data_IF_056868600207
#
_entry.id   IF_056868600207
#
_cell.length_a   1.000
_cell.length_b   1.000
_cell.length_c   1.000
_cell.angle_alpha   90.00
_cell.angle_beta   90.00
_cell.angle_gamma   90.00
#
_symmetry.space_group_name_H-M   'P 1'
#
loop_
_entity.id
_entity.type
_entity.pdbx_description
1 polymer ?
#
# COMPACT_ATOMS: atom_id res chain seq x y z
N UNK A 1 29.64 7.29 75.91
CA UNK A 1 29.86 6.28 74.20
C UNK A 1 28.75 6.02 74.03
N UNK A 2 28.31 6.24 73.12
CA UNK A 2 27.00 6.51 72.59
C UNK A 2 27.45 5.44 71.24
N UNK A 3 26.82 4.35 70.93
CA UNK A 3 27.21 3.06 69.74
C UNK A 3 25.66 3.92 69.12
N UNK A 4 25.96 4.15 67.91
CA UNK A 4 24.66 4.37 66.72
C UNK A 4 24.49 2.91 65.71
N UNK A 5 23.62 2.19 66.37
CA UNK A 5 23.76 1.07 65.21
C UNK A 5 23.30 1.67 63.89
N UNK A 6 23.76 1.57 62.27
CA UNK A 6 22.98 1.51 61.40
C UNK A 6 22.30 0.40 60.77
N UNK A 7 20.94 0.75 60.94
CA UNK A 7 20.22 0.23 60.18
C UNK A 7 20.18 -0.18 58.22
N UNK A 8 21.18 -1.25 58.10
CA UNK A 8 20.77 -1.45 56.49
C UNK A 8 19.83 -1.91 56.15
N UNK A 9 18.79 -0.93 55.25
CA UNK A 9 17.47 -0.97 54.25
C UNK A 9 18.29 -1.87 52.92
N UNK A 10 18.00 -3.59 53.31
CA UNK A 10 17.67 -4.21 52.00
C UNK A 10 16.78 -3.85 51.18
N UNK A 11 17.22 -2.71 50.25
CA UNK A 11 15.91 -2.81 48.79
C UNK A 11 16.29 -4.05 48.14
N UNK A 12 15.65 -4.50 48.07
CA UNK A 12 14.87 -5.68 47.66
C UNK A 12 15.30 -6.04 45.99
N UNK A 13 15.39 -6.75 45.30
CA UNK A 13 15.45 -7.24 44.25
C UNK A 13 14.13 -7.34 43.29
N UNK A 14 13.00 -7.40 44.18
CA UNK A 14 11.65 -7.71 43.84
C UNK A 14 11.16 -6.78 42.60
N UNK A 15 11.25 -5.18 42.72
CA UNK A 15 11.20 -4.61 41.70
C UNK A 15 12.16 -4.53 40.76
N UNK A 16 13.08 -4.87 40.41
CA UNK A 16 13.67 -5.56 39.13
C UNK A 16 13.28 -6.49 38.34
N UNK A 17 12.45 -7.76 39.11
CA UNK A 17 11.73 -8.71 38.41
C UNK A 17 10.81 -8.57 37.60
N UNK A 18 9.79 -7.65 38.47
CA UNK A 18 8.55 -7.08 37.99
C UNK A 18 8.12 -6.44 36.77
N UNK A 19 9.91 -5.66 37.06
CA UNK A 19 9.72 -4.68 35.64
C UNK A 19 10.47 -5.51 34.84
N UNK A 20 10.68 -6.68 34.46
CA UNK A 20 11.50 -7.44 33.86
C UNK A 20 9.91 -8.40 33.16
N UNK A 21 9.66 -9.17 34.20
CA UNK A 21 7.83 -9.75 33.62
C UNK A 21 7.18 -8.60 32.84
N UNK A 22 6.91 -7.51 33.17
CA UNK A 22 5.99 -6.64 32.88
C UNK A 22 6.42 -6.53 30.77
N UNK A 23 8.03 -6.20 31.05
CA UNK A 23 8.58 -6.16 29.70
C UNK A 23 8.83 -7.29 28.44
N UNK A 24 8.92 -8.65 29.22
CA UNK A 24 8.41 -9.53 28.65
C UNK A 24 7.07 -9.94 27.91
N UNK A 25 6.03 -9.83 28.93
CA UNK A 25 4.70 -10.07 28.39
C UNK A 25 4.02 -8.94 27.12
N UNK A 26 4.77 -7.72 27.32
CA UNK A 26 4.34 -7.08 26.28
C UNK A 26 5.14 -6.92 25.03
N UNK A 27 6.34 -7.51 25.27
CA UNK A 27 6.95 -8.07 23.71
C UNK A 27 6.17 -9.27 22.85
N UNK A 28 5.61 -9.88 23.74
CA UNK A 28 5.04 -11.48 23.82
C UNK A 28 3.92 -11.08 23.18
N UNK A 29 3.12 -10.22 23.64
CA UNK A 29 1.42 -9.48 23.30
C UNK A 29 2.07 -8.77 22.01
N UNK A 30 2.67 -8.25 21.83
CA UNK A 30 3.34 -7.40 20.39
C UNK A 30 3.87 -8.32 19.37
N UNK A 31 4.25 -9.77 19.49
CA UNK A 31 4.61 -10.95 18.58
C UNK A 31 3.27 -11.59 18.04
N UNK A 32 2.38 -11.99 19.35
CA UNK A 32 1.13 -12.68 18.60
C UNK A 32 -0.04 -11.76 18.10
N UNK A 33 0.27 -10.62 17.63
CA UNK A 33 -0.70 -10.32 17.09
C UNK A 33 -0.21 -9.11 15.89
N UNK A 34 1.18 -9.64 15.45
CA UNK A 34 1.87 -9.89 13.69
C UNK A 34 0.80 -11.05 13.42
N UNK A 35 -0.59 -10.98 13.40
CA UNK A 35 -1.53 -11.31 12.12
C UNK A 35 -0.74 -11.23 10.76
N UNK A 36 0.27 -12.32 10.04
CA UNK A 36 0.88 -12.70 9.02
C UNK A 36 -0.15 -11.91 7.76
N UNK A 37 0.43 -10.38 7.59
CA UNK A 37 -0.99 -10.22 6.47
C UNK A 37 -0.45 -10.90 4.93
N UNK A 38 -1.41 -12.19 5.26
CA UNK A 38 -1.39 -12.82 3.66
C UNK A 38 -1.48 -11.69 1.90
N UNK A 39 -0.31 -11.61 1.70
CA UNK A 39 -0.67 -10.88 0.63
C UNK A 39 -1.09 -11.16 -0.72
N UNK A 40 -2.68 -11.27 -1.10
CA UNK A 40 -3.35 -11.93 -2.47
C UNK A 40 -3.06 -10.94 -3.61
N UNK A 41 -2.77 -11.89 -4.51
CA UNK A 41 -2.60 -11.27 -5.81
C UNK A 41 -3.05 -11.71 -6.36
N UNK A 42 -3.89 -10.45 -7.28
CA UNK A 42 -5.23 -11.32 -8.00
C UNK A 42 -4.08 -10.84 -9.20
N UNK A 43 -4.08 -11.74 -10.03
CA UNK A 43 -3.19 -11.33 -11.88
C UNK A 43 -3.89 -11.13 -12.55
N UNK A 44 -3.95 -10.66 -13.71
CA UNK A 44 -4.77 -10.50 -14.98
C UNK A 44 -5.63 -11.68 -15.25
N UNK A 45 -4.72 -12.77 -15.82
CA UNK A 45 -5.12 -13.85 -16.47
C UNK A 45 -6.52 -14.24 -15.30
N UNK A 46 -6.49 -14.40 -13.90
CA UNK A 46 -7.56 -14.64 -12.86
C UNK A 46 -8.96 -13.42 -13.34
N UNK A 47 -8.59 -12.58 -13.59
CA UNK A 47 -9.73 -11.18 -14.03
C UNK A 47 -10.45 -11.89 -15.14
N UNK A 48 -9.43 -11.89 -15.93
CA UNK A 48 -10.11 -12.71 -17.83
C UNK A 48 -10.96 -13.81 -17.70
N UNK A 49 -10.62 -15.32 -16.25
CA UNK A 49 -11.14 -15.97 -16.51
C UNK A 49 -12.55 -15.53 -15.54
N UNK A 50 -12.39 -14.76 -14.57
CA UNK A 50 -13.81 -14.58 -14.00
C UNK A 50 -14.65 -13.72 -14.47
N UNK A 51 -14.10 -12.55 -14.83
CA UNK A 51 -15.24 -11.94 -16.38
C UNK A 51 -15.79 -13.05 -17.31
N UNK A 52 -14.82 -14.41 -18.05
CA UNK A 52 -15.43 -14.89 -18.74
C UNK A 52 -16.88 -15.98 -18.23
N UNK A 53 -16.08 -16.40 -16.74
CA UNK A 53 -17.44 -17.22 -16.25
C UNK A 53 -18.60 -16.38 -16.11
N UNK A 54 -18.56 -15.14 -15.57
CA UNK A 54 -19.66 -14.07 -15.45
C UNK A 54 -20.72 -13.78 -16.12
N UNK A 55 -19.94 -13.14 -17.63
CA UNK A 55 -20.27 -12.84 -18.83
C UNK A 55 -20.85 -13.87 -19.74
N UNK A 56 -20.24 -14.95 -18.91
CA UNK A 56 -20.63 -16.38 -20.46
C UNK A 56 -19.86 -16.25 -21.47
N UNK A 57 -18.60 -15.81 -21.36
CA UNK A 57 -17.93 -15.72 -22.46
C UNK A 57 -16.69 -16.31 -22.90
N UNK A 58 -16.43 -16.04 -24.23
CA UNK A 58 -15.05 -17.05 -24.06
C UNK A 58 -13.92 -16.30 -23.55
N UNK A 59 -13.09 -17.10 -23.01
CA UNK A 59 -11.84 -16.72 -22.31
C UNK A 59 -10.81 -16.22 -23.27
N UNK A 60 -10.80 -16.76 -24.88
CA UNK A 60 -9.95 -16.04 -25.85
C UNK A 60 -10.14 -14.90 -25.96
N UNK A 61 -11.79 -14.64 -26.11
CA UNK A 61 -12.13 -13.11 -26.32
C UNK A 61 -11.95 -12.10 -25.37
N UNK A 62 -12.10 -12.45 -24.25
CA UNK A 62 -11.88 -11.56 -23.27
C UNK A 62 -10.20 -11.27 -22.54
N UNK A 63 -9.27 -12.08 -23.08
CA UNK A 63 -8.22 -12.11 -23.40
C UNK A 63 -8.08 -11.11 -24.75
N UNK A 64 -8.29 -10.77 -25.83
CA UNK A 64 -8.23 -10.21 -26.54
C UNK A 64 -8.62 -8.36 -26.06
N UNK A 65 -9.53 -8.84 -25.53
CA UNK A 65 -10.27 -7.33 -25.04
C UNK A 65 -9.17 -6.58 -24.43
N UNK A 66 -8.83 -7.39 -23.07
CA UNK A 66 -7.50 -7.06 -22.14
C UNK A 66 -6.57 -6.05 -23.38
N UNK A 67 -5.68 -7.16 -24.41
CA UNK A 67 -4.89 -6.84 -24.72
C UNK A 67 -4.95 -5.45 -25.68
N UNK A 68 -6.54 -5.57 -26.27
CA UNK A 68 -6.73 -4.14 -26.76
C UNK A 68 -6.56 -3.28 -26.13
N UNK A 69 -7.14 -3.21 -24.61
CA UNK A 69 -7.76 -2.11 -24.02
C UNK A 69 -5.89 -1.62 -23.02
N UNK A 70 -5.06 -2.79 -22.73
CA UNK A 70 -3.88 -2.50 -22.71
C UNK A 70 -2.95 -1.55 -23.81
N UNK A 71 -2.94 -1.80 -25.19
CA UNK A 71 -2.64 -1.07 -26.13
C UNK A 71 -2.65 0.21 -26.21
N UNK A 72 -4.48 0.28 -26.20
CA UNK A 72 -4.58 2.04 -26.23
C UNK A 72 -4.36 2.41 -24.97
N UNK A 73 -4.20 1.87 -23.65
CA UNK A 73 -3.61 2.68 -22.57
C UNK A 73 -2.44 2.91 -22.55
N UNK A 74 -1.50 2.30 -23.46
CA UNK A 74 -0.11 2.89 -23.48
C UNK A 74 -0.17 3.65 -24.35
N UNK A 75 -0.62 4.01 -25.80
CA UNK A 75 -0.54 4.72 -26.67
C UNK A 75 -0.77 6.53 -26.00
N UNK A 76 -1.94 6.36 -25.38
CA UNK A 76 -2.18 7.70 -24.35
C UNK A 76 -1.63 8.03 -23.44
N UNK A 77 -1.21 7.28 -22.58
CA UNK A 77 -0.20 7.47 -21.50
C UNK A 77 1.16 7.83 -22.32
N UNK A 78 1.94 7.06 -23.81
CA UNK A 78 2.91 7.61 -24.25
C UNK A 78 3.35 9.16 -25.35
N UNK A 79 1.41 9.25 -25.18
CA UNK A 79 1.54 10.94 -25.97
C UNK A 79 1.42 12.18 -25.05
N UNK A 80 1.74 11.36 -23.35
CA UNK A 80 1.53 12.33 -22.68
C UNK A 80 2.87 13.56 -23.01
N UNK A 81 2.40 14.84 -23.10
CA UNK A 81 3.31 15.85 -23.65
C UNK A 81 3.93 16.66 -22.09
N UNK A 82 5.03 17.52 -22.02
CA UNK A 82 5.27 18.67 -20.87
C UNK A 82 4.43 19.17 -21.01
N UNK A 83 3.56 19.61 -21.88
CA UNK A 83 2.12 20.84 -21.46
C UNK A 83 1.38 20.26 -21.18
N UNK A 84 0.74 19.13 -21.02
CA UNK A 84 -0.52 17.95 -20.83
C UNK A 84 -0.08 17.36 -19.81
N UNK A 85 -1.35 17.35 -19.33
CA UNK A 85 -1.33 16.36 -18.12
C UNK A 85 -2.72 15.56 -18.06
N UNK A 86 -2.47 13.57 -18.90
CA UNK A 86 -3.47 12.85 -19.42
C UNK A 86 -3.66 12.34 -18.35
N UNK A 87 -5.50 12.20 -17.97
CA UNK A 87 -6.05 11.50 -17.02
C UNK A 87 -6.94 10.39 -17.69
N UNK A 88 -7.11 9.12 -17.60
CA UNK A 88 -7.41 8.02 -18.03
C UNK A 88 -8.24 7.43 -17.25
N UNK A 89 -9.75 7.65 -17.53
CA UNK A 89 -10.51 6.87 -16.50
C UNK A 89 -10.98 5.55 -16.95
N UNK A 90 -10.40 4.27 -15.64
CA UNK A 90 -10.42 3.05 -16.19
C UNK A 90 -12.00 2.98 -15.51
N UNK A 91 -12.35 3.19 -14.44
CA UNK A 91 -14.04 2.12 -13.92
C UNK A 91 -14.24 3.51 -13.13
N UNK A 92 -15.72 3.50 -13.05
CA UNK A 92 -15.90 4.52 -11.87
C UNK A 92 -14.79 4.92 -10.47
N UNK A 93 -14.99 5.94 -10.31
CA UNK A 93 -14.05 5.98 -9.34
C UNK A 93 -12.29 5.84 -9.21
N UNK A 94 -11.94 5.08 -10.22
CA UNK A 94 -10.52 4.74 -10.41
C UNK A 94 -9.70 5.43 -11.54
N UNK A 95 -8.82 6.05 -11.90
CA UNK A 95 -8.31 6.74 -12.99
C UNK A 95 -6.58 7.08 -12.60
N UNK A 96 -6.15 6.83 -13.76
CA UNK A 96 -4.39 6.96 -14.10
C UNK A 96 -4.48 8.47 -14.37
N UNK A 97 -3.53 8.85 -13.42
CA UNK A 97 -3.10 9.95 -13.70
C UNK A 97 -2.04 10.53 -14.57
N UNK A 98 -1.43 10.91 -15.73
CA UNK A 98 -0.13 10.66 -16.56
C UNK A 98 0.08 11.79 -16.31
N UNK A 99 1.45 12.35 -16.02
CA UNK A 99 2.38 13.83 -16.23
C UNK A 99 3.72 13.46 -16.76
N UNK A 100 4.43 14.26 -17.47
CA UNK A 100 5.62 14.43 -17.59
C UNK A 100 6.49 15.04 -16.69
N UNK A 101 7.56 14.65 -16.29
CA UNK A 101 8.78 15.10 -15.37
C UNK A 101 9.92 15.24 -16.50
N UNK A 102 9.98 16.72 -16.32
CA UNK A 102 11.44 17.05 -17.21
C UNK A 102 12.61 16.75 -16.75
N UNK A 103 13.69 16.92 -17.46
CA UNK A 103 15.03 16.37 -16.63
C UNK A 103 15.13 17.27 -15.69
N UNK A 104 15.96 17.14 -14.32
CA UNK A 104 16.63 17.99 -13.25
C UNK A 104 17.87 17.35 -12.62
N UNK A 105 18.64 18.42 -12.25
CA UNK A 105 19.93 18.16 -11.19
C UNK A 105 19.50 17.56 -9.94
N UNK A 106 19.85 16.96 -9.31
CA UNK A 106 19.51 16.87 -8.44
C UNK A 106 21.05 16.86 -7.24
N UNK A 107 21.01 18.00 -6.69
CA UNK A 107 22.64 18.37 -6.03
C UNK A 107 22.08 17.43 -4.77
N UNK A 108 23.42 16.26 -4.95
CA UNK A 108 23.59 15.46 -3.71
C UNK A 108 25.48 15.48 -3.55
N UNK A 109 25.83 14.37 -2.95
CA UNK A 109 27.07 14.43 -2.68
C UNK A 109 27.74 14.36 -4.39
N UNK A 110 26.56 13.43 -5.56
CA UNK A 110 27.22 13.46 -6.46
C UNK A 110 26.26 14.23 -7.29
N UNK A 111 26.50 15.32 -8.46
CA UNK A 111 25.35 15.84 -9.48
C UNK A 111 25.03 14.80 -10.29
N UNK A 112 24.02 14.09 -9.74
CA UNK A 112 22.93 13.15 -10.73
C UNK A 112 21.68 14.07 -11.83
N UNK A 113 21.99 13.57 -12.86
CA UNK A 113 21.29 13.91 -14.24
C UNK A 113 19.87 12.48 -13.85
N UNK A 114 18.78 13.34 -13.34
CA UNK A 114 17.41 12.57 -13.61
C UNK A 114 17.29 12.68 -15.41
N UNK A 115 17.23 11.72 -16.01
CA UNK A 115 16.28 11.77 -17.10
C UNK A 115 14.65 12.06 -17.31
N UNK A 116 14.60 12.82 -18.17
CA UNK A 116 13.13 13.44 -18.36
C UNK A 116 12.27 11.91 -18.35
N UNK A 117 11.10 11.99 -17.44
CA UNK A 117 10.24 10.63 -17.85
C UNK A 117 9.03 10.79 -17.52
N UNK A 118 7.95 9.86 -17.90
CA UNK A 118 6.57 9.66 -17.61
C UNK A 118 6.34 9.55 -16.35
N UNK A 119 5.61 9.75 -15.91
CA UNK A 119 5.40 9.53 -14.48
C UNK A 119 3.25 9.26 -14.15
N UNK A 120 3.30 7.75 -14.30
CA UNK A 120 1.74 7.68 -13.81
C UNK A 120 1.43 7.04 -12.43
N UNK A 121 0.22 7.89 -12.46
CA UNK A 121 -0.30 7.70 -10.60
C UNK A 121 -1.74 7.16 -10.43
N UNK A 122 -2.09 6.11 -10.23
CA UNK A 122 -3.50 5.56 -9.25
C UNK A 122 -3.87 6.94 -8.56
N UNK A 123 -4.96 7.12 -9.16
CA UNK A 123 -6.18 7.87 -8.55
C UNK A 123 -7.66 6.92 -7.83
N UNK A 124 -7.88 7.36 -6.64
CA UNK A 124 -9.06 6.39 -6.43
C UNK A 124 -9.91 7.81 -5.69
N UNK A 125 -11.21 8.08 -6.64
CA UNK A 125 -12.16 8.68 -5.82
C UNK A 125 -12.49 8.51 -3.95
N UNK A 126 -13.18 9.52 -3.82
CA UNK A 126 -13.24 9.66 -2.32
C UNK A 126 -14.86 8.92 -2.24
N UNK A 127 -15.47 9.01 -3.23
CA UNK A 127 -17.09 7.99 -3.53
C UNK A 127 -16.69 6.37 -3.89
N UNK A 128 -15.51 6.23 -4.01
CA UNK A 128 -15.06 4.95 -4.66
C UNK A 128 -14.85 4.22 -3.05
N UNK A 129 -14.07 4.82 -2.49
CA UNK A 129 -13.44 4.49 -1.30
C UNK A 129 -14.23 4.22 -0.22
N UNK A 130 -15.66 5.51 -0.09
CA UNK A 130 -16.72 5.31 0.68
C UNK A 130 -17.39 4.13 0.27
N UNK A 131 -17.78 3.69 -0.92
CA UNK A 131 -18.44 2.64 -1.11
C UNK A 131 -17.50 1.26 -1.08
N UNK A 132 -16.34 0.87 -1.44
CA UNK A 132 -15.77 -0.02 -0.37
C UNK A 132 -15.74 -0.19 0.96
N UNK A 133 -15.25 0.79 2.09
CA UNK A 133 -15.01 1.15 3.22
C UNK A 133 -17.19 0.37 3.91
N UNK A 134 -17.77 0.94 3.16
CA UNK A 134 -19.31 0.72 3.79
C UNK A 134 -19.38 -1.22 3.40
N UNK A 135 -18.86 -1.94 2.58
CA UNK A 135 -19.06 -3.18 2.53
C UNK A 135 -17.92 -3.80 3.91
N UNK A 136 -17.76 -3.16 4.45
CA UNK A 136 -16.71 -3.96 5.78
C UNK A 136 -17.63 -3.61 7.09
N UNK A 137 -18.39 -1.94 7.05
CA UNK A 137 -19.00 -2.15 7.71
C UNK A 137 -20.43 -2.54 8.38
N UNK A 138 -20.91 -3.58 7.35
CA UNK A 138 -22.00 -4.32 7.40
C UNK A 138 -23.29 -3.84 6.62
N UNK A 139 -22.91 -2.86 5.88
CA UNK A 139 -23.92 -2.43 5.07
C UNK A 139 -24.39 -3.16 3.68
N UNK A 140 -24.60 -4.77 3.73
CA UNK A 140 -25.33 -4.67 2.75
C UNK A 140 -26.38 -4.36 2.06
N UNK A 141 -25.86 -3.61 0.92
CA UNK A 141 -26.77 -2.85 0.02
C UNK A 141 -28.03 -3.82 -0.38
#
# INVERSE_FOLDING_TARGET
MKVTSRKHKRYTNDTAMKHRQCTIDTRIIHITNLEEKRHLTITQEHLIKQIAVRENMNTATVRRVFHAAEGILFDHLSSTTPSECTTIKLVDGLSLECTYIPERQIHTYDNIICKPRIWVKPKITRYYNRKLNRYFDGGRL
#
